data_IF_992823079699
#
_entry.id   IF_992823079699
#
_cell.length_a   1.000
_cell.length_b   1.000
_cell.length_c   1.000
_cell.angle_alpha   90.00
_cell.angle_beta   90.00
_cell.angle_gamma   90.00
#
_symmetry.space_group_name_H-M   'P 1'
#
loop_
_entity.id
_entity.type
_entity.pdbx_description
1 polymer ?
#
# COMPACT_ATOMS: atom_id res chain seq x y z
N UNK A 1 39.80 51.82 15.59
CA UNK A 1 38.87 50.62 15.57
C UNK A 1 39.73 49.14 15.56
N UNK A 2 39.97 48.33 16.99
CA UNK A 2 40.28 47.30 16.51
C UNK A 2 39.76 46.30 16.70
N UNK A 3 39.59 45.51 15.76
CA UNK A 3 38.48 44.04 15.93
C UNK A 3 39.13 43.09 17.20
N UNK A 4 37.81 42.80 17.89
CA UNK A 4 38.14 41.36 18.78
C UNK A 4 39.05 39.92 17.59
N UNK A 5 39.32 39.47 18.54
CA UNK A 5 40.19 38.15 17.36
C UNK A 5 38.93 36.68 17.72
N UNK A 6 38.30 37.06 18.30
CA UNK A 6 36.94 35.47 18.54
C UNK A 6 36.35 35.37 17.71
N UNK A 7 36.16 34.37 17.27
CA UNK A 7 34.79 33.88 16.48
C UNK A 7 33.80 33.72 16.47
N UNK A 8 32.42 33.49 16.41
CA UNK A 8 31.27 33.10 16.37
C UNK A 8 31.02 31.55 16.41
N UNK A 9 30.39 30.93 17.05
CA UNK A 9 30.38 29.42 17.18
C UNK A 9 29.16 28.80 16.14
N UNK A 10 29.77 28.15 15.30
CA UNK A 10 29.18 27.39 13.72
C UNK A 10 27.45 27.22 14.12
N UNK A 11 26.82 26.72 15.21
CA UNK A 11 25.46 26.39 15.67
C UNK A 11 25.26 27.66 15.84
N UNK A 12 25.71 28.63 15.53
CA UNK A 12 25.17 30.48 15.95
C UNK A 12 24.88 30.58 14.39
N UNK A 13 25.83 30.92 13.73
CA UNK A 13 25.50 30.52 12.03
C UNK A 13 24.41 29.89 10.92
N UNK A 14 24.51 28.44 11.77
CA UNK A 14 23.61 27.76 11.39
C UNK A 14 21.88 27.47 12.12
N UNK A 15 21.90 28.16 12.93
CA UNK A 15 20.91 28.73 13.76
C UNK A 15 19.88 30.04 13.35
N UNK A 16 21.41 30.80 12.46
CA UNK A 16 20.73 32.76 11.76
C UNK A 16 20.25 31.57 10.37
N UNK A 17 19.92 30.34 9.91
CA UNK A 17 19.86 30.84 8.59
C UNK A 17 18.77 31.53 8.29
N UNK A 18 17.26 31.23 8.26
CA UNK A 18 16.29 31.40 8.76
C UNK A 18 16.29 33.05 8.25
N UNK A 19 17.05 34.08 8.82
CA UNK A 19 17.63 35.19 8.78
C UNK A 19 18.20 36.16 7.62
N UNK A 20 19.80 34.88 7.81
CA UNK A 20 20.97 34.70 6.53
C UNK A 20 20.70 35.18 5.44
N UNK A 21 19.91 33.95 5.25
CA UNK A 21 19.79 33.66 3.60
C UNK A 21 18.68 34.57 2.57
N UNK A 22 17.63 35.66 3.33
CA UNK A 22 17.72 36.51 3.16
C UNK A 22 18.38 37.86 3.15
N UNK A 23 19.34 37.81 3.77
CA UNK A 23 19.70 39.40 3.96
C UNK A 23 19.63 40.25 4.83
N UNK A 24 18.23 39.38 5.84
CA UNK A 24 18.17 40.48 6.44
C UNK A 24 18.41 41.43 7.51
N UNK A 25 18.57 42.06 8.25
CA UNK A 25 17.01 42.95 7.96
C UNK A 25 17.10 44.33 7.02
N UNK A 26 18.34 43.87 6.21
CA UNK A 26 18.96 44.79 4.93
C UNK A 26 17.93 44.53 3.93
N UNK A 27 17.60 43.50 3.53
CA UNK A 27 16.95 43.15 2.06
C UNK A 27 16.01 42.25 2.48
N UNK A 28 15.06 42.08 1.41
CA UNK A 28 14.09 40.77 1.32
C UNK A 28 13.36 40.58 2.17
N UNK A 29 13.23 41.99 3.29
CA UNK A 29 12.28 41.40 4.42
C UNK A 29 11.01 40.97 4.50
N UNK A 30 10.33 41.34 2.99
CA UNK A 30 8.66 40.89 2.54
C UNK A 30 9.20 39.28 2.69
N UNK A 31 10.07 38.70 1.28
CA UNK A 31 10.41 37.37 1.77
C UNK A 31 10.44 36.42 3.12
N UNK A 32 10.81 37.06 3.98
CA UNK A 32 11.30 36.89 5.24
C UNK A 32 9.96 36.82 5.88
N UNK A 33 9.45 37.96 6.15
CA UNK A 33 8.34 37.78 6.38
C UNK A 33 7.04 36.69 6.23
N UNK A 34 7.05 36.54 5.02
CA UNK A 34 5.89 35.39 4.37
C UNK A 34 6.78 33.89 4.98
N UNK A 35 7.36 33.55 4.84
CA UNK A 35 8.51 32.19 5.16
C UNK A 35 8.44 32.09 5.90
N UNK A 36 8.57 32.82 6.96
CA UNK A 36 8.93 32.42 8.53
C UNK A 36 7.30 32.51 9.52
N UNK A 37 7.27 32.14 10.46
CA UNK A 37 8.08 30.21 10.36
C UNK A 37 7.82 29.48 9.78
N UNK A 38 8.63 28.53 9.77
CA UNK A 38 8.80 27.49 8.23
C UNK A 38 7.31 26.04 8.95
N UNK A 39 6.99 26.24 7.92
CA UNK A 39 5.95 25.13 8.23
C UNK A 39 6.21 23.69 8.91
N UNK A 40 7.86 22.84 8.36
CA UNK A 40 7.82 21.66 8.67
C UNK A 40 9.85 21.85 8.27
N UNK A 41 10.54 21.19 9.14
CA UNK A 41 12.06 20.66 9.33
C UNK A 41 12.07 18.90 9.92
N UNK A 42 12.63 18.30 8.53
CA UNK A 42 12.96 17.38 9.38
C UNK A 42 14.55 16.87 9.35
N UNK A 43 15.35 16.56 10.78
CA UNK A 43 16.15 15.97 10.87
C UNK A 43 16.80 15.06 12.37
N UNK A 44 17.61 14.32 12.15
CA UNK A 44 17.99 13.02 13.01
C UNK A 44 17.62 13.62 14.47
N UNK A 45 17.98 12.96 15.33
CA UNK A 45 17.78 13.30 16.90
C UNK A 45 18.89 13.85 17.28
N UNK A 46 19.76 13.73 16.90
CA UNK A 46 20.59 14.57 17.03
C UNK A 46 20.82 15.86 17.36
N UNK A 47 20.30 16.66 16.41
CA UNK A 47 19.89 18.18 16.27
C UNK A 47 18.80 18.53 17.25
N UNK A 48 18.20 17.84 18.75
CA UNK A 48 17.62 18.40 19.35
C UNK A 48 18.75 19.62 20.22
N UNK A 49 19.89 18.78 20.18
CA UNK A 49 20.71 19.69 20.66
C UNK A 49 22.08 20.86 19.93
N UNK A 50 21.36 20.35 18.76
CA UNK A 50 22.60 21.27 17.28
C UNK A 50 21.31 22.24 16.68
N UNK A 51 20.83 21.42 15.62
CA UNK A 51 20.50 22.89 14.58
C UNK A 51 18.62 23.19 15.03
N UNK A 52 18.07 22.34 15.67
CA UNK A 52 16.98 22.70 16.17
C UNK A 52 16.58 23.85 17.52
N UNK A 53 17.73 23.46 18.53
CA UNK A 53 18.02 24.38 19.67
C UNK A 53 18.44 25.38 19.05
N UNK A 54 19.08 26.07 18.22
CA UNK A 54 20.02 26.82 17.83
C UNK A 54 18.70 27.88 16.79
N UNK A 55 18.10 27.40 15.77
CA UNK A 55 17.04 28.22 15.33
C UNK A 55 16.08 28.93 17.15
N UNK A 56 15.78 27.40 17.67
CA UNK A 56 14.61 28.25 18.45
C UNK A 56 15.15 29.03 19.19
N UNK A 57 16.32 28.78 19.87
CA UNK A 57 16.67 29.95 20.66
C UNK A 57 17.11 31.42 20.06
N UNK A 58 17.51 31.39 18.58
CA UNK A 58 17.55 32.55 18.31
C UNK A 58 16.35 33.06 17.37
N UNK A 59 15.75 32.45 17.31
CA UNK A 59 13.96 33.00 16.51
C UNK A 59 13.51 33.69 18.05
N UNK A 60 13.58 32.75 18.91
CA UNK A 60 12.76 33.58 20.31
C UNK A 60 13.92 34.82 20.73
N UNK A 61 14.77 34.54 20.61
CA UNK A 61 15.20 35.92 21.13
C UNK A 61 15.07 37.08 20.43
N UNK A 62 14.91 37.08 18.77
CA UNK A 62 15.14 38.04 18.21
C UNK A 62 13.49 38.28 17.93
N UNK A 63 12.28 37.52 17.75
CA UNK A 63 11.31 37.60 17.15
C UNK A 63 10.42 36.61 18.19
N UNK A 64 10.45 36.54 19.68
CA UNK A 64 9.59 36.35 20.85
C UNK A 64 8.49 34.95 19.83
N UNK A 65 8.92 34.19 18.80
CA UNK A 65 8.31 32.90 17.89
C UNK A 65 8.80 31.91 17.88
N UNK A 66 8.30 30.78 17.89
CA UNK A 66 9.38 28.95 17.37
C UNK A 66 9.55 29.78 15.98
N UNK A 67 10.45 29.10 15.68
CA UNK A 67 11.17 29.27 13.96
C UNK A 67 10.76 28.52 13.15
N UNK A 68 9.98 27.17 13.33
CA UNK A 68 9.07 26.24 12.88
C UNK A 68 7.76 25.81 13.51
N UNK A 69 7.04 25.33 13.11
CA UNK A 69 5.75 24.78 13.11
C UNK A 69 5.42 23.12 13.64
N UNK A 70 6.41 22.60 12.27
CA UNK A 70 6.32 20.95 13.16
C UNK A 70 7.67 20.52 12.50
N UNK A 71 7.96 19.35 13.04
CA UNK A 71 8.70 18.97 13.39
C UNK A 71 8.91 17.29 13.41
N UNK A 72 9.63 16.53 12.09
CA UNK A 72 10.06 15.04 12.69
C UNK A 72 11.40 15.45 13.21
N UNK A 73 11.42 14.39 13.90
CA UNK A 73 12.50 14.02 14.43
C UNK A 73 13.35 12.75 14.52
N UNK A 74 13.90 12.47 13.37
CA UNK A 74 14.64 11.17 13.06
C UNK A 74 15.38 10.13 13.73
N UNK A 75 15.27 9.14 13.89
CA UNK A 75 16.10 7.90 14.81
C UNK A 75 17.08 7.57 13.62
N UNK A 76 18.59 7.41 14.16
CA UNK A 76 19.42 6.90 13.15
C UNK A 76 19.59 5.61 12.16
N UNK A 77 20.02 5.60 11.45
CA UNK A 77 20.21 4.63 10.64
C UNK A 77 21.42 3.95 11.14
N UNK A 78 20.95 2.09 11.19
CA UNK A 78 22.38 1.60 11.89
C UNK A 78 22.29 -0.13 11.28
N UNK A 79 22.90 -1.22 10.83
CA UNK A 79 23.53 -1.99 10.16
C UNK A 79 22.11 -2.89 10.41
N UNK A 80 21.85 -4.38 9.66
CA UNK A 80 21.17 -5.37 9.90
C UNK A 80 21.45 -5.48 11.23
N UNK A 81 22.02 -5.72 12.48
CA UNK A 81 22.29 -5.96 13.54
C UNK A 81 22.29 -4.95 14.81
N UNK A 82 21.79 -4.01 14.28
CA UNK A 82 20.92 -2.86 14.78
C UNK A 82 22.63 -1.86 15.86
N UNK A 83 23.90 -2.25 14.97
CA UNK A 83 25.30 -1.26 15.43
C UNK A 83 25.54 -0.03 14.55
N UNK A 84 25.69 0.86 15.47
CA UNK A 84 26.31 2.27 14.43
C UNK A 84 26.67 1.70 13.30
N UNK A 85 26.80 2.66 12.30
CA UNK A 85 27.76 2.69 10.71
C UNK A 85 28.79 2.88 11.36
N UNK A 86 30.10 2.64 10.91
CA UNK A 86 31.41 3.49 10.93
C UNK A 86 32.34 2.61 9.89
N UNK A 87 33.21 3.82 9.77
CA UNK A 87 34.16 3.18 8.81
C UNK A 87 35.52 2.59 9.40
N UNK A 88 35.55 2.88 11.02
CA UNK A 88 36.22 1.34 11.76
C UNK A 88 35.56 0.37 11.74
N UNK A 89 34.29 0.40 11.74
CA UNK A 89 33.81 -0.97 12.28
C UNK A 89 33.49 -1.84 10.41
N UNK A 90 33.66 -1.24 8.94
CA UNK A 90 33.49 -1.55 8.09
C UNK A 90 32.43 -2.26 7.28
N UNK A 91 31.03 -1.62 8.08
CA UNK A 91 29.87 -1.81 7.93
C UNK A 91 29.14 -0.86 8.10
N UNK A 92 30.23 0.35 7.02
CA UNK A 92 29.01 1.75 6.49
C UNK A 92 28.57 0.89 5.08
N UNK A 93 27.31 1.44 4.61
CA UNK A 93 26.59 1.04 3.46
C UNK A 93 26.80 2.37 2.52
N UNK A 94 27.31 2.61 1.15
CA UNK A 94 27.43 3.64 0.85
C UNK A 94 26.22 4.12 -0.08
N UNK A 95 25.20 4.53 -0.16
CA UNK A 95 23.80 5.20 -0.60
C UNK A 95 24.02 5.15 -1.88
N UNK A 96 25.14 5.34 -2.98
CA UNK A 96 25.08 4.89 -3.84
C UNK A 96 25.25 4.06 -4.82
N UNK A 97 25.97 2.42 -4.07
CA UNK A 97 25.79 1.24 -4.40
C UNK A 97 23.95 1.41 -4.27
N UNK A 98 23.63 1.27 -3.12
CA UNK A 98 22.11 0.84 -3.33
C UNK A 98 21.13 1.64 -3.99
N UNK A 99 21.13 2.85 -4.54
CA UNK A 99 20.91 3.59 -5.54
C UNK A 99 21.06 3.20 -6.92
N UNK A 100 22.23 2.72 -7.59
CA UNK A 100 22.61 2.10 -8.55
C UNK A 100 22.46 0.83 -8.64
N UNK A 101 22.34 -0.36 -7.93
CA UNK A 101 21.38 -1.43 -8.35
C UNK A 101 20.21 -1.56 -7.79
N UNK A 102 19.25 -0.94 -7.07
CA UNK A 102 17.99 -0.82 -7.01
C UNK A 102 17.29 0.07 -7.34
N UNK A 103 17.85 1.44 -8.14
CA UNK A 103 17.34 2.43 -7.90
C UNK A 103 17.05 3.38 -6.77
N UNK A 104 16.94 4.55 -6.85
CA UNK A 104 16.40 5.64 -5.80
C UNK A 104 15.16 5.63 -5.18
N UNK A 105 13.92 4.99 -6.06
CA UNK A 105 12.84 5.36 -5.39
C UNK A 105 12.39 3.94 -4.53
N UNK A 106 13.49 2.68 -4.83
CA UNK A 106 13.43 1.91 -3.92
C UNK A 106 14.12 2.07 -2.51
N UNK A 107 15.27 2.70 -2.41
CA UNK A 107 15.48 3.39 -1.21
C UNK A 107 14.84 4.45 -0.59
N UNK A 108 14.00 5.39 -0.97
CA UNK A 108 13.06 6.19 -0.31
C UNK A 108 11.66 5.65 -0.06
N UNK A 109 11.45 4.39 -0.68
CA UNK A 109 9.97 3.80 -0.19
C UNK A 109 10.84 3.20 0.86
N UNK A 110 11.76 2.29 0.85
CA UNK A 110 12.27 1.22 1.93
C UNK A 110 12.40 2.65 3.28
N UNK A 111 13.01 3.68 3.25
CA UNK A 111 13.45 4.53 4.22
C UNK A 111 11.94 4.99 4.77
N UNK A 112 10.58 5.35 4.15
CA UNK A 112 9.33 5.49 4.63
C UNK A 112 8.72 4.55 5.26
N UNK A 113 8.38 3.26 4.33
CA UNK A 113 7.65 2.28 4.83
C UNK A 113 8.38 1.37 5.78
N UNK A 114 9.50 0.94 5.73
CA UNK A 114 10.10 0.20 6.93
C UNK A 114 9.64 0.37 8.22
N UNK A 115 9.23 1.64 8.59
CA UNK A 115 8.83 1.89 10.13
C UNK A 115 9.29 3.21 10.29
N UNK A 116 8.19 3.81 11.47
CA UNK A 116 8.22 5.13 12.02
C UNK A 116 9.51 6.05 11.92
N UNK A 117 9.34 6.74 11.72
CA UNK A 117 10.76 7.96 11.20
C UNK A 117 11.87 8.26 12.51
N UNK A 118 10.97 8.04 13.93
CA UNK A 118 11.41 8.55 15.10
C UNK A 118 12.53 6.95 15.54
N UNK A 119 11.93 6.20 15.14
CA UNK A 119 12.78 4.74 15.59
C UNK A 119 14.08 4.72 14.79
N UNK A 120 15.19 3.78 15.74
CA UNK A 120 16.30 3.16 14.61
C UNK A 120 15.74 2.56 14.08
N UNK A 121 16.34 2.71 12.84
CA UNK A 121 15.86 2.43 11.06
C UNK A 121 17.66 1.41 11.12
N UNK A 122 16.83 -0.21 11.49
CA UNK A 122 18.08 -1.05 10.62
C UNK A 122 18.08 -0.83 9.35
N UNK A 123 19.21 -1.47 8.39
CA UNK A 123 19.49 -0.88 6.88
C UNK A 123 20.23 -2.07 6.31
N UNK A 124 19.94 -3.07 5.63
CA UNK A 124 20.94 -3.68 4.72
C UNK A 124 20.03 -3.92 2.96
N UNK A 125 21.15 -4.24 2.15
CA UNK A 125 20.57 -4.25 1.19
C UNK A 125 19.62 -5.50 0.58
N UNK A 126 19.66 -6.55 1.71
CA UNK A 126 18.74 -7.43 1.57
C UNK A 126 16.95 -7.04 1.96
N UNK A 127 17.47 -6.20 2.98
CA UNK A 127 16.35 -5.66 3.25
C UNK A 127 15.83 -4.39 2.13
N UNK A 128 15.99 -3.98 1.71
CA UNK A 128 15.89 -3.11 0.63
C UNK A 128 15.55 -3.79 -0.79
N UNK A 129 15.84 -4.69 -0.83
CA UNK A 129 15.74 -5.82 -1.97
C UNK A 129 14.47 -6.38 -1.51
N UNK A 130 14.53 -7.01 -0.57
CA UNK A 130 12.53 -7.51 -0.40
C UNK A 130 11.47 -6.35 -0.37
N UNK A 131 11.79 -5.16 -0.12
CA UNK A 131 10.64 -4.40 -0.30
C UNK A 131 10.73 -4.44 -1.68
N UNK A 132 11.27 -3.93 -2.18
CA UNK A 132 11.31 -3.89 -4.07
C UNK A 132 10.66 -4.77 -4.64
N UNK A 133 10.68 -6.41 -4.19
CA UNK A 133 10.57 -7.36 -4.72
C UNK A 133 8.67 -7.14 -4.46
N UNK A 134 8.18 -6.76 -2.95
CA UNK A 134 6.84 -6.68 -2.60
C UNK A 134 6.27 -5.82 -3.39
N UNK A 135 6.70 -4.33 -3.65
CA UNK A 135 5.91 -3.43 -3.82
C UNK A 135 6.31 -3.00 -5.53
N UNK A 136 7.30 -2.68 -5.69
CA UNK A 136 7.64 -2.62 -7.05
C UNK A 136 7.62 -3.56 -8.56
N UNK A 137 7.75 -4.45 -8.25
CA UNK A 137 7.71 -5.28 -8.63
C UNK A 137 5.91 -6.08 -9.06
N UNK A 138 5.11 -5.86 -8.05
CA UNK A 138 3.60 -6.44 -8.24
C UNK A 138 2.87 -5.04 -8.64
N UNK A 139 3.09 -3.88 -8.97
CA UNK A 139 3.28 -2.72 -9.13
C UNK A 139 3.46 -2.89 -10.70
N UNK A 140 4.31 -3.11 -11.15
CA UNK A 140 4.90 -2.62 -12.43
C UNK A 140 4.54 -4.10 -13.03
N UNK A 141 4.54 -5.16 -12.78
CA UNK A 141 3.49 -6.65 -13.22
C UNK A 141 2.30 -6.19 -13.76
N UNK A 142 1.44 -5.07 -12.86
CA UNK A 142 -0.24 -5.20 -13.18
C UNK A 142 -0.15 -3.76 -14.05
N UNK A 143 0.58 -2.77 -13.98
CA UNK A 143 0.91 -1.78 -15.16
C UNK A 143 1.67 -2.38 -16.08
N UNK A 144 1.99 -3.54 -16.73
CA UNK A 144 2.90 -4.12 -17.78
C UNK A 144 1.64 -4.73 -18.50
N UNK A 145 1.07 -5.75 -17.47
CA UNK A 145 -0.50 -6.62 -17.88
C UNK A 145 -1.23 -5.43 -18.42
N UNK A 146 -1.72 -4.55 -17.78
CA UNK A 146 -2.69 -3.20 -18.43
C UNK A 146 -2.29 -2.76 -19.92
N UNK A 147 -1.12 -2.23 -19.58
CA UNK A 147 -0.37 -1.69 -21.42
C UNK A 147 -0.70 -2.88 -22.57
N UNK A 148 -0.12 -3.94 -22.32
CA UNK A 148 0.40 -5.18 -22.92
C UNK A 148 -1.38 -5.52 -23.91
N UNK A 149 -2.41 -5.06 -22.89
CA UNK A 149 -3.81 -6.14 -23.05
C UNK A 149 -4.47 -5.17 -24.25
N UNK A 150 -4.51 -3.26 -23.26
CA UNK A 150 -4.65 -1.88 -23.82
C UNK A 150 -4.37 -1.79 -25.00
N UNK A 151 -3.28 -2.05 -25.11
CA UNK A 151 -2.10 -1.98 -26.84
C UNK A 151 -3.19 -2.83 -27.57
N UNK A 152 -2.96 -3.93 -26.96
CA UNK A 152 -3.81 -5.39 -28.07
C UNK A 152 -5.42 -4.84 -28.30
N UNK A 153 -6.00 -4.24 -27.33
CA UNK A 153 -7.57 -3.76 -27.42
C UNK A 153 -7.94 -2.28 -28.03
N UNK A 154 -6.46 -1.88 -28.61
CA UNK A 154 -6.80 -0.53 -28.78
C UNK A 154 -7.46 0.34 -27.95
N UNK A 155 -7.46 0.56 -25.97
CA UNK A 155 -8.30 1.02 -25.15
C UNK A 155 -7.77 2.66 -25.50
N UNK A 156 -8.73 3.08 -25.24
CA UNK A 156 -8.71 4.72 -25.54
C UNK A 156 -9.33 5.37 -23.80
N UNK A 157 -8.82 5.36 -22.70
CA UNK A 157 -9.35 5.95 -22.05
C UNK A 157 -10.76 7.31 -22.04
N UNK A 158 -11.89 7.05 -21.67
CA UNK A 158 -13.25 7.79 -22.02
C UNK A 158 -13.85 8.43 -20.40
N UNK A 159 -13.75 9.80 -20.63
CA UNK A 159 -14.62 10.43 -19.64
C UNK A 159 -15.68 9.74 -19.52
N UNK A 160 -16.59 9.11 -19.95
CA UNK A 160 -17.96 8.48 -19.58
C UNK A 160 -17.69 6.96 -18.77
N UNK A 161 -18.27 7.48 -17.38
CA UNK A 161 -17.83 6.05 -16.77
C UNK A 161 -19.17 5.09 -17.58
N UNK A 162 -18.33 4.00 -17.47
CA UNK A 162 -19.64 2.55 -18.21
C UNK A 162 -20.61 2.51 -17.67
N UNK A 163 -21.90 2.32 -18.06
CA UNK A 163 -23.23 2.15 -17.36
C UNK A 163 -23.59 1.22 -16.32
N UNK A 164 -22.49 0.02 -16.26
CA UNK A 164 -22.77 -1.08 -15.47
C UNK A 164 -21.49 -1.87 -15.11
N UNK A 165 -20.87 -1.31 -13.82
CA UNK A 165 -19.59 -2.13 -12.89
C UNK A 165 -19.66 -3.38 -12.44
N UNK A 166 -19.67 -4.22 -12.78
CA UNK A 166 -19.25 -5.31 -11.80
C UNK A 166 -19.18 -5.13 -10.61
N UNK A 167 -19.04 -6.41 -9.73
CA UNK A 167 -19.13 -6.29 -7.87
C UNK A 167 -17.88 -5.73 -7.77
N UNK A 168 -16.69 -6.82 -8.05
CA UNK A 168 -15.28 -5.87 -7.81
C UNK A 168 -14.81 -5.30 -8.10
N UNK A 169 -15.55 -4.27 -9.43
CA UNK A 169 -15.19 -2.69 -10.31
C UNK A 169 -15.21 -2.09 -8.87
N UNK A 170 -16.83 -2.03 -8.23
CA UNK A 170 -17.16 -1.36 -7.63
C UNK A 170 -16.55 -0.91 -6.72
N UNK A 171 -15.96 -2.68 -5.95
CA UNK A 171 -15.32 -2.59 -4.78
C UNK A 171 -13.43 -1.90 -5.10
N UNK A 172 -12.74 -2.45 -5.93
CA UNK A 172 -12.13 -1.72 -5.99
C UNK A 172 -11.83 -0.09 -6.08
N UNK A 173 -12.68 0.05 -6.83
CA UNK A 173 -12.95 1.65 -6.66
C UNK A 173 -13.25 2.20 -5.52
N UNK A 174 -13.97 1.71 -4.24
CA UNK A 174 -14.58 2.13 -3.25
C UNK A 174 -13.11 2.12 -1.88
N UNK A 175 -12.35 0.82 -2.51
CA UNK A 175 -11.41 0.40 -1.97
C UNK A 175 -10.04 1.91 -2.44
N UNK A 176 -10.29 2.15 -3.41
CA UNK A 176 -9.26 3.63 -3.95
C UNK A 176 -9.64 4.66 -3.41
N UNK A 177 -11.08 4.85 -3.18
CA UNK A 177 -11.43 6.35 -2.50
C UNK A 177 -11.21 5.81 -0.97
N UNK A 178 -11.19 5.16 -0.57
CA UNK A 178 -10.47 4.97 0.45
C UNK A 178 -9.49 5.18 1.50
N UNK A 179 -8.66 4.43 0.24
CA UNK A 179 -7.11 4.81 0.04
C UNK A 179 -6.70 6.06 -0.18
N UNK A 180 -7.29 6.77 -1.27
CA UNK A 180 -6.86 8.22 -0.98
C UNK A 180 -7.32 9.35 0.41
N UNK A 181 -8.41 9.16 0.88
CA UNK A 181 -8.91 9.28 2.17
C UNK A 181 -7.67 9.42 3.06
N UNK A 182 -7.23 7.73 3.29
CA UNK A 182 -6.78 7.08 4.53
C UNK A 182 -4.97 7.68 4.23
N UNK A 183 -4.39 8.42 2.98
CA UNK A 183 -3.36 8.76 2.51
C UNK A 183 -3.39 9.73 2.80
N UNK A 184 -4.28 10.79 2.14
CA UNK A 184 -4.39 11.97 2.61
C UNK A 184 -4.32 12.65 4.30
N UNK A 185 -5.15 11.88 4.98
CA UNK A 185 -5.38 11.75 6.13
C UNK A 185 -3.86 11.57 6.64
N UNK A 186 -3.24 10.73 6.58
CA UNK A 186 -1.88 10.20 7.65
C UNK A 186 -0.93 11.70 6.98
N UNK A 187 -0.65 11.94 5.79
CA UNK A 187 0.14 13.04 5.28
C UNK A 187 -0.37 14.09 5.61
N UNK A 188 -1.33 14.74 6.34
CA UNK A 188 -1.88 15.86 6.49
C UNK A 188 -1.37 16.24 8.14
N UNK A 189 -0.86 14.57 8.66
CA UNK A 189 -0.58 13.97 9.89
C UNK A 189 0.71 14.10 10.59
N UNK A 190 1.29 14.23 9.08
CA UNK A 190 2.88 13.63 9.15
C UNK A 190 3.79 12.29 9.16
N UNK A 191 2.67 11.34 9.05
CA UNK A 191 2.46 10.06 9.01
C UNK A 191 2.81 9.36 7.73
N UNK A 192 4.21 9.15 7.25
CA UNK A 192 4.62 8.72 6.00
C UNK A 192 4.39 7.56 5.85
N UNK A 193 4.80 6.57 7.01
CA UNK A 193 4.61 5.35 7.13
C UNK A 193 3.66 4.68 7.33
N UNK A 194 2.49 5.43 7.73
CA UNK A 194 0.92 4.59 7.25
C UNK A 194 0.56 4.70 6.09
N UNK A 195 1.02 6.25 5.50
CA UNK A 195 0.96 5.90 4.14
C UNK A 195 1.24 5.32 3.08
N UNK A 196 2.54 4.78 2.99
CA UNK A 196 3.23 4.06 2.16
C UNK A 196 2.48 2.86 2.37
N UNK A 197 1.64 2.41 3.34
CA UNK A 197 1.94 0.61 4.20
C UNK A 197 0.26 1.25 3.10
N UNK A 198 -0.70 1.87 3.69
CA UNK A 198 -2.04 2.16 2.74
C UNK A 198 -1.93 1.99 1.45
N UNK A 199 -0.79 2.44 0.40
CA UNK A 199 -0.65 2.07 -0.55
C UNK A 199 0.27 0.73 -1.12
N UNK A 200 0.70 0.26 -0.26
CA UNK A 200 1.22 -1.20 -0.59
C UNK A 200 0.00 -2.18 0.15
N UNK A 201 -0.80 -2.34 0.57
CA UNK A 201 -1.72 -3.31 0.85
C UNK A 201 -2.80 -2.94 -0.40
N UNK A 202 -2.97 -1.26 -0.71
CA UNK A 202 -3.78 -1.55 -2.32
C UNK A 202 -2.97 -2.06 -3.14
N UNK A 203 -2.05 -1.69 -3.53
CA UNK A 203 -1.12 -2.37 -4.85
C UNK A 203 -1.27 -4.17 -4.99
N UNK A 204 -1.28 -4.52 -3.78
CA UNK A 204 -1.52 -6.03 -3.16
C UNK A 204 -2.56 -6.80 -3.73
N UNK A 205 -3.63 -5.98 -2.96
CA UNK A 205 -5.38 -5.58 -3.30
C UNK A 205 -5.65 -5.91 -4.82
N UNK A 206 -4.53 -4.83 -5.74
CA UNK A 206 -5.00 -4.56 -6.96
C UNK A 206 -5.16 -5.59 -7.59
N UNK A 207 -3.50 -6.14 -7.50
CA UNK A 207 -2.61 -7.41 -8.33
C UNK A 207 -3.18 -8.49 -8.13
N UNK A 208 -2.88 -9.46 -6.85
CA UNK A 208 -3.51 -10.64 -6.26
C UNK A 208 -4.93 -10.53 -6.01
N UNK A 209 -5.97 -9.57 -5.77
CA UNK A 209 -7.61 -9.68 -6.39
C UNK A 209 -8.20 -9.30 -7.08
N UNK A 210 -8.07 -8.18 -7.58
CA UNK A 210 -8.86 -7.58 -8.57
C UNK A 210 -8.25 -7.91 -9.87
N UNK A 211 -7.27 -7.73 -10.12
CA UNK A 211 -6.46 -8.30 -11.59
C UNK A 211 -6.68 -9.65 -11.54
N UNK A 212 -6.57 -10.83 -10.68
CA UNK A 212 -6.46 -12.18 -10.62
C UNK A 212 -7.79 -12.40 -11.28
N UNK A 213 -8.89 -12.01 -10.51
CA UNK A 213 -9.76 -12.20 -10.64
C UNK A 213 -10.65 -11.83 -11.92
N UNK A 214 -10.22 -10.65 -12.59
CA UNK A 214 -10.52 -10.33 -13.69
C UNK A 214 -10.01 -10.82 -14.97
N UNK A 215 -9.05 -11.19 -14.97
CA UNK A 215 -7.86 -11.76 -16.23
C UNK A 215 -9.04 -11.71 -17.24
N UNK A 216 -9.98 -13.15 -17.35
CA UNK A 216 -10.88 -13.20 -18.18
C UNK A 216 -11.31 -12.71 -18.65
N UNK A 217 -12.15 -11.17 -18.01
CA UNK A 217 -12.56 -10.32 -18.93
C UNK A 217 -11.71 -9.71 -20.23
N UNK A 218 -10.29 -9.00 -19.19
CA UNK A 218 -9.71 -8.76 -20.66
C UNK A 218 -9.09 -9.74 -21.57
N UNK A 219 -8.99 -11.25 -20.90
CA UNK A 219 -8.92 -12.41 -22.81
C UNK A 219 -9.86 -12.42 -23.19
N UNK A 220 -11.08 -11.65 -23.47
CA UNK A 220 -12.39 -12.06 -24.11
C UNK A 220 -12.09 -11.24 -25.66
N UNK A 221 -12.36 -11.98 -26.47
CA UNK A 221 -12.22 -11.53 -27.67
C UNK A 221 -13.23 -10.57 -28.31
N UNK A 222 -14.15 -10.34 -27.78
CA UNK A 222 -15.29 -9.20 -27.68
C UNK A 222 -14.87 -8.34 -26.53
N UNK A 223 -15.04 -6.93 -27.41
CA UNK A 223 -14.15 -5.60 -26.90
C UNK A 223 -15.81 -5.59 -26.48
N UNK A 224 -16.53 -5.95 -25.24
CA UNK A 224 -17.66 -5.69 -24.95
C UNK A 224 -17.79 -4.81 -23.48
N UNK A 225 -19.24 -4.33 -23.34
CA UNK A 225 -19.03 -3.58 -22.25
C UNK A 225 -18.79 -3.21 -20.89
N UNK A 226 -18.82 -5.02 -20.61
CA UNK A 226 -18.11 -5.39 -19.63
C UNK A 226 -16.22 -5.40 -19.31
N UNK A 227 -15.76 -5.98 -20.73
CA UNK A 227 -14.37 -5.66 -20.35
C UNK A 227 -13.90 -4.10 -20.99
N UNK A 228 -14.59 -3.36 -21.23
CA UNK A 228 -14.43 -2.02 -21.32
C UNK A 228 -14.50 -1.62 -19.89
N UNK A 229 -15.64 -1.88 -19.05
CA UNK A 229 -15.58 -1.56 -17.50
C UNK A 229 -14.35 -2.11 -16.99
N UNK A 230 -14.05 -3.10 -16.83
CA UNK A 230 -12.36 -3.09 -16.33
C UNK A 230 -11.17 -2.39 -16.64
N UNK A 231 -11.47 -2.43 -17.66
CA UNK A 231 -10.26 -1.30 -17.99
C UNK A 231 -10.42 -0.34 -17.61
N UNK A 232 -11.75 0.54 -17.85
CA UNK A 232 -11.37 2.20 -17.03
C UNK A 232 -11.49 1.97 -15.79
N UNK A 233 -11.58 1.04 -15.24
CA UNK A 233 -11.12 0.50 -13.76
C UNK A 233 -9.87 0.41 -13.42
N UNK A 234 -9.38 -0.26 -13.92
CA UNK A 234 -7.92 -0.58 -14.04
C UNK A 234 -6.48 0.46 -14.19
N UNK A 235 -7.38 1.72 -15.57
CA UNK A 235 -6.90 2.49 -15.59
C UNK A 235 -6.83 3.88 -14.49
N UNK A 236 -7.92 3.63 -14.02
CA UNK A 236 -8.32 4.72 -13.13
C UNK A 236 -7.81 4.02 -11.55
N UNK A 237 -7.48 3.14 -11.57
CA UNK A 237 -6.56 2.66 -10.18
C UNK A 237 -4.86 3.41 -10.56
N UNK A 238 -4.52 2.74 -11.61
CA UNK A 238 -3.37 3.09 -11.87
C UNK A 238 -2.83 4.21 -12.34
N UNK A 239 -3.50 5.56 -12.74
CA UNK A 239 -3.74 6.91 -12.96
C UNK A 239 -3.66 7.46 -11.65
N UNK A 240 -4.40 7.22 -10.91
CA UNK A 240 -5.13 7.51 -9.02
C UNK A 240 -3.12 7.30 -8.16
N UNK A 241 -3.06 5.97 -8.55
CA UNK A 241 -1.53 5.41 -8.39
C UNK A 241 -0.19 5.85 -8.51
N UNK A 242 -0.60 6.36 -9.53
CA UNK A 242 0.82 7.14 -9.95
C UNK A 242 0.89 8.64 -8.94
N UNK A 243 -0.21 9.39 -9.10
CA UNK A 243 -0.59 10.67 -8.14
C UNK A 243 -0.15 10.26 -6.49
N UNK A 244 -0.62 9.29 -5.77
CA UNK A 244 -0.92 9.05 -4.46
C UNK A 244 1.14 8.79 -4.25
N UNK A 245 2.10 7.89 -5.56
CA UNK A 245 3.20 7.78 -5.20
C UNK A 245 4.10 8.17 -5.48
N UNK A 246 3.58 9.95 -5.79
CA UNK A 246 4.78 10.73 -6.60
C UNK A 246 5.30 11.50 -5.48
N UNK A 247 5.26 11.79 -3.98
CA UNK A 247 5.81 12.17 -2.62
C UNK A 247 6.81 11.26 -2.57
N UNK A 248 6.69 9.56 -2.74
CA UNK A 248 7.14 8.68 -2.62
C UNK A 248 8.40 7.78 -3.73
N UNK A 249 7.83 7.65 -4.86
CA UNK A 249 8.68 6.88 -5.67
C UNK A 249 8.46 7.97 -7.00
N UNK A 250 9.20 9.09 -6.80
CA UNK A 250 8.81 10.33 -8.08
C UNK A 250 9.05 9.65 -9.03
N UNK A 251 10.17 8.93 -9.38
CA UNK A 251 10.74 8.46 -11.04
C UNK A 251 9.56 7.53 -11.83
N UNK A 252 9.60 6.33 -10.83
CA UNK A 252 8.41 5.72 -11.17
C UNK A 252 6.96 6.23 -11.44
N UNK A 253 6.61 7.13 -10.40
CA UNK A 253 5.16 7.52 -10.56
C UNK A 253 5.68 8.50 -12.00
N UNK A 254 6.47 8.91 -12.30
CA UNK A 254 6.37 9.73 -13.63
C UNK A 254 6.40 8.71 -14.75
N UNK A 255 6.80 7.76 -14.85
CA UNK A 255 7.16 6.49 -16.04
C UNK A 255 5.88 6.51 -15.57
N UNK A 256 5.11 6.25 -15.16
CA UNK A 256 3.12 5.27 -15.07
C UNK A 256 2.46 6.37 -15.57
N UNK A 257 2.73 7.70 -15.28
CA UNK A 257 2.06 9.16 -16.00
C UNK A 257 2.09 9.37 -17.11
N UNK A 258 3.75 9.53 -17.52
CA UNK A 258 3.97 9.66 -19.00
C UNK A 258 3.38 8.74 -19.97
N UNK A 259 3.60 7.56 -19.63
CA UNK A 259 2.94 6.52 -20.24
C UNK A 259 0.82 6.95 -20.56
N UNK A 260 0.63 6.59 -19.21
CA UNK A 260 -0.89 6.01 -18.99
C UNK A 260 -1.95 7.77 -19.62
N UNK A 261 -1.24 8.51 -19.25
CA UNK A 261 -2.00 9.93 -19.67
C UNK A 261 -1.15 10.62 -20.56
N UNK A 262 0.02 11.28 -20.17
CA UNK A 262 0.69 12.17 -21.81
C UNK A 262 0.66 11.48 -22.75
N UNK A 263 0.73 10.24 -22.75
CA UNK A 263 0.81 9.43 -24.43
C UNK A 263 -0.52 9.32 -25.33
N UNK A 264 -1.49 9.65 -24.29
CA UNK A 264 -2.91 10.19 -24.85
C UNK A 264 -3.74 11.20 -24.76
N UNK A 265 -3.50 11.80 -23.61
CA UNK A 265 -3.95 12.92 -23.93
C UNK A 265 -2.78 14.56 -23.44
N UNK A 266 -3.01 14.79 -24.75
CA UNK A 266 -1.51 16.22 -24.68
C UNK A 266 -2.24 17.75 -24.32
N UNK A 267 -3.08 17.48 -23.70
CA UNK A 267 -3.88 18.77 -22.86
C UNK A 267 -3.33 18.52 -21.11
N UNK A 268 -2.86 17.33 -21.07
CA UNK A 268 -2.55 16.90 -19.65
C UNK A 268 -1.82 17.80 -18.88
N UNK A 269 -1.24 17.65 -17.71
CA UNK A 269 0.25 18.35 -17.09
C UNK A 269 1.15 17.47 -17.57
N UNK A 270 2.29 18.26 -17.98
CA UNK A 270 3.16 17.56 -18.41
C UNK A 270 4.13 16.74 -17.77
N UNK A 271 3.72 16.68 -15.98
CA UNK A 271 4.49 15.64 -15.16
C UNK A 271 3.26 15.25 -13.91
N UNK A 272 3.35 14.32 -13.47
CA UNK A 272 2.50 13.93 -12.12
C UNK A 272 3.00 14.89 -11.26
N UNK A 273 4.49 15.45 -11.18
CA UNK A 273 4.04 16.29 -10.26
C UNK A 273 3.90 17.74 -10.42
N UNK A 274 2.96 17.76 -11.46
CA UNK A 274 2.20 19.19 -11.70
C UNK A 274 0.77 19.21 -11.12
N UNK A 275 0.54 18.07 -11.15
CA UNK A 275 -1.08 17.26 -10.99
C UNK A 275 -1.43 17.59 -9.54
N UNK A 276 -2.69 17.85 -9.38
CA UNK A 276 -3.72 18.37 -7.73
C UNK A 276 -3.17 16.49 -7.39
N UNK A 277 -3.08 16.19 -5.99
CA UNK A 277 -3.39 15.53 -4.99
C UNK A 277 -4.68 15.47 -5.56
N UNK A 278 -4.75 13.80 -5.62
CA UNK A 278 -6.47 13.19 -5.68
C UNK A 278 -7.28 13.60 -4.39
N UNK A 279 -8.09 13.61 -4.77
CA UNK A 279 -9.41 13.63 -3.53
C UNK A 279 -10.42 12.42 -3.67
N UNK A 280 -10.56 12.33 -2.61
CA UNK A 280 -11.72 11.27 -2.18
C UNK A 280 -12.95 11.49 -2.97
N UNK A 281 -13.29 10.47 -3.57
CA UNK A 281 -14.66 10.81 -3.81
C UNK A 281 -15.79 9.58 -2.73
N UNK A 282 -16.25 10.55 -1.61
CA UNK A 282 -16.89 9.96 -0.30
C UNK A 282 -18.31 9.55 -0.99
N UNK A 283 -18.80 9.63 -2.00
CA UNK A 283 -19.90 8.53 -2.21
C UNK A 283 -19.94 7.49 -3.06
N UNK A 284 -18.39 7.20 -3.37
CA UNK A 284 -18.33 5.72 -3.64
C UNK A 284 -17.27 5.02 -2.67
N UNK A 285 -17.22 5.28 -1.68
CA UNK A 285 -16.96 4.63 -0.60
C UNK A 285 -17.89 4.06 -0.29
N UNK A 286 -17.71 2.48 -0.27
CA UNK A 286 -19.05 1.17 0.35
C UNK A 286 -18.15 0.72 1.14
N UNK A 287 -18.21 0.95 2.48
CA UNK A 287 -17.75 0.13 3.68
C UNK A 287 -18.38 -1.03 3.74
N UNK A 288 -19.72 -1.35 3.47
CA UNK A 288 -19.93 -2.75 3.45
C UNK A 288 -19.42 -3.78 2.81
N UNK A 289 -19.64 -3.46 1.34
CA UNK A 289 -18.73 -4.20 0.39
C UNK A 289 -17.45 -4.37 0.48
N UNK A 290 -16.62 -3.06 0.75
CA UNK A 290 -15.16 -3.12 1.37
C UNK A 290 -15.08 -4.63 2.40
N UNK A 291 -15.99 -4.19 3.27
CA UNK A 291 -15.92 -5.55 4.84
C UNK A 291 -15.91 -6.73 4.18
N UNK A 292 -17.11 -6.87 3.23
CA UNK A 292 -17.34 -8.13 2.54
C UNK A 292 -16.85 -9.07 1.98
N UNK A 293 -16.02 -7.61 0.77
CA UNK A 293 -14.99 -8.77 0.04
C UNK A 293 -13.69 -9.43 0.80
N UNK A 294 -13.37 -7.96 2.20
CA UNK A 294 -12.23 -8.58 3.03
C UNK A 294 -12.49 -9.64 4.17
N UNK A 295 -13.45 -9.95 4.19
CA UNK A 295 -14.10 -11.18 4.81
C UNK A 295 -13.75 -12.34 3.63
N UNK A 296 -14.16 -12.47 3.00
CA UNK A 296 -13.65 -13.13 1.52
C UNK A 296 -12.60 -13.49 0.96
N UNK A 297 -11.49 -12.33 1.08
CA UNK A 297 -10.31 -12.68 0.93
C UNK A 297 -9.61 -13.08 1.78
N UNK A 298 -10.11 -12.96 3.65
CA UNK A 298 -9.72 -13.34 5.00
C UNK A 298 -10.10 -15.11 4.62
N UNK A 299 -10.99 -15.27 4.54
CA UNK A 299 -11.64 -16.51 4.53
C UNK A 299 -10.63 -17.51 3.47
N UNK A 300 -10.36 -17.38 2.20
CA UNK A 300 -9.73 -17.73 0.95
C UNK A 300 -8.27 -17.81 1.74
N UNK A 301 -8.04 -17.37 2.38
CA UNK A 301 -6.30 -17.20 2.84
C UNK A 301 -6.23 -17.98 3.60
N UNK A 302 -7.09 -18.40 4.75
CA UNK A 302 -7.29 -19.40 5.91
C UNK A 302 -7.36 -20.69 4.92
N UNK A 303 -8.37 -20.96 4.10
CA UNK A 303 -8.39 -22.14 3.28
C UNK A 303 -7.43 -22.35 2.34
N UNK A 304 -6.39 -21.86 1.58
CA UNK A 304 -5.05 -21.79 1.40
C UNK A 304 -3.99 -22.57 2.25
N UNK A 305 -4.57 -21.41 3.54
CA UNK A 305 -3.28 -21.70 4.96
C UNK A 305 -4.04 -23.61 5.41
N UNK A 306 -5.30 -23.67 5.54
CA UNK A 306 -5.29 -25.12 5.76
C UNK A 306 -5.00 -26.03 4.47
N UNK A 307 -4.92 -25.83 3.23
CA UNK A 307 -4.35 -26.22 2.31
C UNK A 307 -2.74 -27.08 2.36
N UNK A 308 -2.04 -25.87 2.59
CA UNK A 308 -0.65 -26.09 2.77
C UNK A 308 -0.15 -26.91 3.86
N UNK A 309 -1.07 -26.80 5.00
CA UNK A 309 -0.90 -27.22 6.38
C UNK A 309 -0.42 -28.92 5.88
N UNK A 310 -1.52 -29.32 4.91
CA UNK A 310 -1.38 -30.94 4.74
C UNK A 310 -0.78 -31.34 3.25
N UNK A 311 -0.17 -30.04 2.73
CA UNK A 311 0.76 -30.30 1.48
C UNK A 311 -0.21 -30.56 -0.09
N UNK A 312 -1.63 -30.10 0.18
CA UNK A 312 -2.58 -30.32 -0.51
C UNK A 312 -1.99 -28.81 -1.61
N UNK A 313 -1.58 -29.52 -3.09
CA UNK A 313 -1.33 -27.75 -4.41
C UNK A 313 -2.85 -27.51 -4.62
N UNK A 314 -2.54 -26.08 -4.60
CA UNK A 314 -4.24 -25.63 -5.09
C UNK A 314 -4.79 -25.68 -6.40
N UNK A 315 -4.01 -26.81 -7.12
CA UNK A 315 -4.39 -27.28 -8.31
C UNK A 315 -5.08 -28.40 -8.14
N UNK A 316 -5.14 -29.16 -6.86
CA UNK A 316 -5.91 -30.66 -6.95
C UNK A 316 -7.40 -29.41 -6.58
N UNK A 317 -8.47 -29.66 -7.27
CA UNK A 317 -9.93 -29.46 -6.67
C UNK A 317 -10.26 -30.47 -5.48
N UNK A 318 -10.66 -29.98 -4.77
CA UNK A 318 -11.19 -30.49 -3.01
C UNK A 318 -12.75 -30.69 -2.83
N UNK A 319 -13.57 -31.57 -2.30
CA UNK A 319 -15.26 -31.64 -2.44
C UNK A 319 -15.65 -30.38 -1.77
N UNK A 320 -15.39 -30.01 -0.46
CA UNK A 320 -16.10 -28.96 -0.06
C UNK A 320 -15.25 -28.41 1.11
N UNK A 321 -15.58 -27.04 1.49
CA UNK A 321 -15.11 -26.51 2.48
C UNK A 321 -16.26 -25.98 3.10
N UNK A 322 -16.25 -25.90 4.77
CA UNK A 322 -16.76 -25.50 5.81
C UNK A 322 -16.30 -23.85 6.48
N UNK A 323 -17.01 -22.83 6.49
CA UNK A 323 -16.75 -21.85 7.11
C UNK A 323 -17.49 -21.48 8.30
N UNK A 324 -16.75 -20.99 9.22
CA UNK A 324 -17.49 -20.82 10.58
C UNK A 324 -17.81 -18.91 10.52
N UNK A 325 -18.78 -18.67 10.77
CA UNK A 325 -19.18 -16.71 11.03
C UNK A 325 -19.15 -16.83 11.87
N UNK A 326 -19.43 -15.45 12.38
CA UNK A 326 -19.89 -15.16 13.77
C UNK A 326 -21.43 -14.50 13.99
N UNK A 327 -22.28 -13.94 12.67
CA UNK A 327 -23.06 -13.38 12.34
C UNK A 327 -23.31 -14.08 11.15
N UNK A 328 -25.35 -13.92 11.38
CA UNK A 328 -25.78 -14.09 9.89
C UNK A 328 -25.33 -13.15 8.79
N UNK A 329 -24.91 -11.54 9.00
CA UNK A 329 -24.85 -10.76 8.48
C UNK A 329 -23.82 -11.39 7.33
N UNK A 330 -22.70 -11.96 8.08
CA UNK A 330 -21.25 -12.44 7.58
C UNK A 330 -21.53 -13.67 6.52
N UNK A 331 -22.47 -14.80 6.76
CA UNK A 331 -23.03 -15.56 6.44
C UNK A 331 -23.25 -15.80 4.97
N UNK A 332 -24.35 -13.97 4.70
CA UNK A 332 -24.51 -13.72 4.28
C UNK A 332 -23.88 -12.69 3.07
N UNK A 333 -22.91 -12.29 3.06
CA UNK A 333 -21.90 -12.10 2.47
C UNK A 333 -20.40 -12.84 1.86
N UNK A 334 -20.86 -13.65 2.73
CA UNK A 334 -19.85 -14.75 2.42
C UNK A 334 -20.30 -15.48 0.93
N UNK A 335 -22.17 -15.88 1.51
CA UNK A 335 -22.74 -16.29 0.26
C UNK A 335 -22.67 -15.27 -1.15
N UNK A 336 -22.59 -14.09 -1.24
CA UNK A 336 -22.66 -14.08 -2.36
C UNK A 336 -21.52 -13.66 -3.19
N UNK A 337 -19.99 -13.71 -2.19
CA UNK A 337 -19.16 -13.88 -2.68
C UNK A 337 -18.87 -15.55 -2.72
N UNK A 338 -19.81 -16.55 -2.90
CA UNK A 338 -19.25 -17.64 -2.54
C UNK A 338 -18.52 -18.84 -3.77
N UNK A 339 -18.94 -17.74 -4.75
CA UNK A 339 -18.51 -18.52 -6.28
C UNK A 339 -16.82 -17.88 -6.12
N UNK A 340 -16.51 -16.64 -5.63
CA UNK A 340 -15.12 -15.88 -5.66
C UNK A 340 -14.45 -16.68 -4.65
N UNK A 341 -14.67 -16.71 -3.21
CA UNK A 341 -13.84 -17.82 -2.39
C UNK A 341 -13.67 -19.40 -3.17
N UNK A 342 -14.93 -19.48 -3.48
CA UNK A 342 -14.48 -21.45 -3.97
C UNK A 342 -13.41 -21.79 -5.18
N UNK A 343 -13.23 -20.69 -6.25
CA UNK A 343 -12.27 -20.47 -7.36
C UNK A 343 -11.23 -20.30 -6.77
N UNK A 344 -11.27 -19.42 -5.33
CA UNK A 344 -9.66 -19.07 -4.58
C UNK A 344 -8.93 -20.16 -4.07
N UNK A 345 -9.70 -21.12 -3.32
CA UNK A 345 -9.32 -22.38 -2.53
C UNK A 345 -9.95 -23.50 -3.08
N UNK A 346 -9.85 -23.47 -4.81
CA UNK A 346 -10.42 -24.53 -5.53
C UNK A 346 -10.90 -25.70 -4.96
N UNK A 347 -12.26 -25.72 -4.60
CA UNK A 347 -13.42 -26.15 -3.92
C UNK A 347 -14.34 -26.72 -4.90
N UNK A 348 -15.56 -27.91 -4.98
CA UNK A 348 -16.73 -27.85 -5.57
C UNK A 348 -17.69 -27.39 -4.90
N UNK A 349 -17.56 -26.84 -3.16
CA UNK A 349 -18.79 -26.52 -2.79
C UNK A 349 -18.14 -25.83 -1.05
N UNK A 350 -18.69 -24.42 -0.83
CA UNK A 350 -18.59 -23.76 0.22
C UNK A 350 -19.89 -23.57 1.11
N UNK A 351 -19.71 -24.36 2.32
CA UNK A 351 -20.53 -24.91 3.34
C UNK A 351 -20.11 -23.73 4.29
N UNK A 352 -21.47 -22.79 4.29
CA UNK A 352 -21.35 -21.41 5.64
C UNK A 352 -21.96 -21.88 6.78
N UNK A 353 -21.71 -21.66 7.91
CA UNK A 353 -22.04 -22.43 9.21
C UNK A 353 -22.27 -21.13 10.23
N UNK A 354 -23.22 -20.33 9.96
CA UNK A 354 -23.87 -19.39 10.88
C UNK A 354 -24.49 -20.00 12.23
N UNK A 355 -24.10 -19.05 13.57
CA UNK A 355 -24.92 -18.90 14.93
C UNK A 355 -26.62 -19.37 14.79
N UNK A 356 -26.80 -19.05 13.41
CA UNK A 356 -28.50 -19.32 13.60
C UNK A 356 -29.12 -20.29 12.49
N UNK A 357 -28.23 -20.88 11.57
CA UNK A 357 -28.94 -22.13 10.58
C UNK A 357 -28.64 -23.24 11.40
N UNK A 358 -29.57 -23.91 12.27
CA UNK A 358 -29.12 -25.32 12.38
C UNK A 358 -30.16 -26.70 11.34
N UNK A 359 -29.91 -25.90 10.30
CA UNK A 359 -30.30 -26.66 8.95
C UNK A 359 -28.58 -27.88 8.57
N UNK A 360 -28.06 -28.53 9.60
CA UNK A 360 -27.04 -29.28 8.84
C UNK A 360 -27.50 -30.47 8.11
N UNK A 361 -26.74 -30.50 7.22
CA UNK A 361 -27.16 -31.68 6.38
C UNK A 361 -26.96 -33.07 7.37
N UNK A 362 -27.26 -34.03 6.93
CA UNK A 362 -27.49 -35.17 8.21
C UNK A 362 -26.15 -35.62 8.37
N UNK A 363 -24.77 -35.53 7.78
CA UNK A 363 -23.73 -36.18 7.83
C UNK A 363 -23.09 -35.08 8.36
N UNK A 364 -23.69 -33.64 8.93
CA UNK A 364 -22.99 -32.47 9.59
C UNK A 364 -23.54 -32.39 11.00
N UNK A 365 -25.06 -33.08 11.35
CA UNK A 365 -24.93 -32.87 12.80
C UNK A 365 -24.23 -33.45 14.13
N UNK A 366 -22.68 -33.71 13.63
CA UNK A 366 -21.75 -34.20 14.56
C UNK A 366 -20.98 -33.06 14.75
N UNK A 367 -21.09 -31.96 13.85
CA UNK A 367 -20.40 -30.73 13.61
C UNK A 367 -20.46 -29.38 14.88
N UNK A 368 -21.78 -29.54 15.42
CA UNK A 368 -21.94 -29.05 16.65
C UNK A 368 -20.28 -28.57 17.65
N UNK A 369 -19.73 -29.19 17.61
CA UNK A 369 -18.00 -29.09 17.84
C UNK A 369 -17.78 -28.65 16.61
N UNK A 370 -17.09 -27.65 15.87
CA UNK A 370 -16.27 -27.50 15.15
C UNK A 370 -15.13 -27.56 16.19
N UNK A 371 -14.47 -28.99 16.25
CA UNK A 371 -13.49 -29.32 17.59
C UNK A 371 -12.13 -29.41 16.23
N UNK A 372 -11.23 -28.67 16.88
CA UNK A 372 -9.57 -28.89 15.89
C UNK A 372 -9.26 -29.95 15.03
N UNK A 373 -9.99 -31.13 15.45
CA UNK A 373 -9.64 -32.90 14.89
C UNK A 373 -11.22 -32.72 14.31
N UNK A 374 -11.56 -32.58 13.14
CA UNK A 374 -12.55 -33.19 12.77
C UNK A 374 -11.76 -34.43 11.88
N UNK A 375 -12.62 -35.57 11.98
CA UNK A 375 -11.54 -36.26 10.68
C UNK A 375 -11.81 -36.18 9.27
N UNK A 376 -10.82 -36.33 8.34
CA UNK A 376 -10.41 -35.97 6.85
C UNK A 376 -10.90 -34.76 6.49
N UNK A 377 -10.45 -33.44 7.67
CA UNK A 377 -10.76 -32.11 7.51
C UNK A 377 -9.40 -31.72 7.88
N UNK A 378 -8.89 -30.51 7.38
CA UNK A 378 -7.78 -30.16 7.67
C UNK A 378 -8.13 -28.27 8.52
N UNK A 379 -7.96 -27.67 8.99
CA UNK A 379 -8.66 -26.64 9.79
C UNK A 379 -7.34 -25.51 9.94
N UNK A 380 -7.55 -24.01 9.13
CA UNK A 380 -6.98 -23.24 9.64
C UNK A 380 -7.76 -22.23 10.57
N UNK A 381 -7.97 -21.12 11.46
CA UNK A 381 -8.16 -20.58 12.32
C UNK A 381 -7.36 -19.15 12.59
N UNK A 382 -8.00 -17.86 12.61
CA UNK A 382 -6.76 -17.07 13.63
C UNK A 382 -7.57 -16.36 14.42
N UNK A 383 -8.25 -17.38 15.14
CA UNK A 383 -9.51 -17.38 16.73
C UNK A 383 -10.49 -16.42 16.35
N UNK A 384 -10.62 -15.96 15.44
CA UNK A 384 -12.39 -15.17 14.90
C UNK A 384 -12.77 -15.99 13.58
N UNK A 385 -12.03 -16.73 12.65
CA UNK A 385 -12.90 -17.39 11.74
C UNK A 385 -12.06 -18.43 11.38
N UNK A 386 -12.90 -19.42 11.18
CA UNK A 386 -12.20 -20.85 10.83
C UNK A 386 -13.12 -21.21 9.83
N UNK A 387 -11.73 -22.17 9.13
CA UNK A 387 -11.69 -22.50 7.70
C UNK A 387 -11.35 -23.92 7.98
N UNK A 388 -12.36 -24.87 7.42
CA UNK A 388 -11.73 -26.53 7.20
C UNK A 388 -12.10 -27.19 5.96
N UNK A 389 -10.84 -27.55 5.42
CA UNK A 389 -11.13 -27.95 3.89
C UNK A 389 -11.25 -29.89 4.03
N UNK A 390 -12.08 -30.19 3.40
CA UNK A 390 -12.33 -31.73 3.17
C UNK A 390 -10.66 -32.38 2.66
N UNK A 391 -9.98 -33.53 2.77
CA UNK A 391 -8.59 -33.61 2.53
C UNK A 391 -8.71 -35.51 1.62
N UNK A 392 -10.03 -35.65 1.49
CA UNK A 392 -10.68 -36.85 0.95
C UNK A 392 -10.54 -36.32 -0.65
N UNK A 393 -9.55 -37.23 -1.41
CA UNK A 393 -9.97 -36.91 -2.78
C UNK A 393 -10.20 -38.25 -3.33
N UNK A 394 -11.39 -37.89 -3.83
CA UNK A 394 -12.68 -39.11 -4.98
C UNK A 394 -11.65 -39.59 -5.98
N UNK A 395 -11.80 -40.65 -6.57
CA UNK A 395 -10.48 -40.89 -7.86
C UNK A 395 -11.04 -39.89 -8.84
N UNK A 396 -12.61 -38.97 -9.36
CA UNK A 396 -12.71 -38.27 -10.05
C UNK A 396 -11.92 -36.78 -9.39
N UNK A 397 -12.21 -36.17 -8.63
CA UNK A 397 -11.21 -35.23 -7.82
C UNK A 397 -9.66 -35.38 -8.29
N UNK A 398 -8.88 -36.60 -7.83
CA UNK A 398 -7.78 -36.71 -8.33
C UNK A 398 -7.32 -36.66 -9.69
N UNK A 399 -8.33 -37.24 -11.12
CA UNK A 399 -8.21 -37.26 -12.11
C UNK A 399 -7.88 -35.83 -12.57
N UNK A 400 -8.81 -35.08 -11.76
CA UNK A 400 -8.84 -33.45 -12.15
C UNK A 400 -7.91 -32.14 -12.13
N UNK A 401 -6.78 -33.07 -11.15
CA UNK A 401 -5.43 -32.07 -10.01
C UNK A 401 -4.49 -32.86 -11.03
N UNK A 402 -4.24 -33.55 -12.07
CA UNK A 402 -3.26 -34.63 -12.93
C UNK A 402 -3.04 -33.08 -14.20
#
# INVERSE_FOLDING_TARGET
>A
MRRIPEVIDCWFDSGAMPIAQWHYPFENRDKFEQNFPADFICEAVDQTRGWFYSLHAISTLLFEQPCFKNVICLGHVVDAQGEKMSKAKGNVIDPWTVVNDYGADVLRWYLLASGPAENIHRFSIQMVAETMRKVLLTLWNTYSFFVLYANIDRFVPQPSVPAIFAELDNWIISELNRLVAEVTKALDSYEPTSAARYIQSFIDDLSNWYVRRSRRRFWKSANDADKLAAYTTLYQCLVTLSQLLAPFMPFISEELYQNLVCSINPEAKESVHLTDFPVADKAKINDKLNNDVRLAMKIASLGRAARAKVGIKVRQPLAKAMVKVESEEEGEALGKLATEIEEEINVKELVILSPSLPVIPSEAKNLEEFSLDLPGYSIASDGRYTVAISTELTPELAAEGI
#
